data_IF_365225008330
#
_entry.id   IF_365225008330
#
_cell.length_a   1.000
_cell.length_b   1.000
_cell.length_c   1.000
_cell.angle_alpha   90.00
_cell.angle_beta   90.00
_cell.angle_gamma   90.00
#
_symmetry.space_group_name_H-M   'P 1'
#
loop_
_entity.id
_entity.type
_entity.pdbx_description
1 polymer ?
#
# COMPACT_ATOMS: atom_id res chain seq x y z
N UNK A 1 1.78 21.70 -11.45
CA UNK A 1 3.07 21.87 -11.84
C UNK A 1 3.39 19.80 -10.49
N UNK A 2 4.18 19.09 -11.14
CA UNK A 2 3.89 18.19 -10.14
C UNK A 2 5.24 18.61 -9.18
N UNK A 3 4.54 18.00 -7.32
CA UNK A 3 5.25 18.46 -6.42
C UNK A 3 6.96 17.59 -6.14
N UNK A 4 7.40 18.10 -5.64
CA UNK A 4 8.58 17.28 -5.51
C UNK A 4 8.03 16.02 -4.50
N UNK A 5 8.59 14.78 -4.72
CA UNK A 5 8.62 13.63 -4.17
C UNK A 5 9.98 13.53 -3.01
N UNK A 6 9.18 13.97 -1.54
CA UNK A 6 10.37 14.17 -0.43
C UNK A 6 10.92 12.23 -0.47
N UNK A 7 11.82 11.95 -0.47
CA UNK A 7 12.86 10.53 -0.88
C UNK A 7 12.49 9.98 1.01
N UNK A 8 12.60 11.35 1.86
CA UNK A 8 12.80 10.68 3.38
C UNK A 8 11.45 10.67 4.02
N UNK A 9 10.17 10.76 3.30
CA UNK A 9 8.37 10.27 3.52
C UNK A 9 8.60 9.31 3.08
N UNK A 10 9.20 8.96 1.75
CA UNK A 10 8.94 7.58 1.14
C UNK A 10 9.85 6.18 1.93
N UNK A 11 10.86 6.70 2.33
CA UNK A 11 12.03 5.71 3.31
C UNK A 11 11.22 5.53 4.90
N UNK A 12 10.64 6.75 5.06
CA UNK A 12 9.94 5.73 6.53
C UNK A 12 8.36 4.97 6.58
N UNK A 13 8.02 5.58 5.34
CA UNK A 13 6.90 4.71 5.31
C UNK A 13 6.98 3.48 4.70
N UNK A 14 8.28 2.93 3.91
CA UNK A 14 9.21 1.64 3.69
C UNK A 14 9.33 0.73 5.25
N UNK A 15 10.05 1.38 5.73
CA UNK A 15 10.50 1.00 7.13
C UNK A 15 9.56 1.03 8.13
N UNK A 16 8.87 1.63 8.15
CA UNK A 16 7.70 1.54 8.89
C UNK A 16 6.96 0.51 8.79
N UNK A 17 7.01 0.12 7.53
CA UNK A 17 6.03 -0.94 6.97
C UNK A 17 6.74 -2.18 7.35
N UNK A 18 7.79 -2.39 7.82
CA UNK A 18 9.13 -3.32 8.28
C UNK A 18 9.90 -3.90 7.03
N UNK A 19 10.10 -3.30 6.22
CA UNK A 19 11.03 -3.39 4.83
C UNK A 19 12.39 -3.14 5.36
N UNK A 20 13.37 -3.07 4.74
CA UNK A 20 14.60 -3.02 5.20
C UNK A 20 15.29 -1.96 3.71
N UNK A 21 15.84 -0.78 4.34
CA UNK A 21 16.34 0.41 3.97
C UNK A 21 17.39 -0.04 3.51
N UNK A 22 18.75 -0.99 2.88
CA UNK A 22 19.72 -1.20 1.96
C UNK A 22 20.78 -0.16 2.23
N UNK A 23 20.53 0.85 1.81
CA UNK A 23 20.81 2.51 1.56
C UNK A 23 22.34 2.03 0.87
N UNK A 24 22.08 1.49 -0.41
CA UNK A 24 23.20 1.24 -1.19
C UNK A 24 23.85 2.85 -2.00
N UNK A 25 24.62 2.47 -2.32
CA UNK A 25 25.87 3.14 -3.05
C UNK A 25 25.30 3.07 -4.23
N UNK A 26 25.79 4.77 -5.15
CA UNK A 26 24.99 4.02 -6.84
C UNK A 26 25.70 3.28 -7.59
N UNK A 27 27.40 2.99 -6.77
CA UNK A 27 27.81 1.89 -8.06
C UNK A 27 27.27 0.24 -7.37
N UNK A 28 27.07 0.01 -5.92
CA UNK A 28 25.83 -0.74 -6.16
C UNK A 28 24.55 -1.08 -6.59
N UNK A 29 23.61 -0.05 -6.91
CA UNK A 29 22.58 0.44 -7.23
C UNK A 29 22.80 -0.26 -8.71
N UNK A 30 24.09 0.66 -9.67
CA UNK A 30 24.25 0.28 -11.30
C UNK A 30 24.13 -1.15 -11.14
N UNK A 31 25.37 -1.97 -10.21
CA UNK A 31 25.26 -3.01 -10.27
C UNK A 31 24.47 -4.22 -10.69
N UNK A 32 23.03 -3.62 -10.07
CA UNK A 32 21.89 -4.76 -10.34
C UNK A 32 21.30 -5.20 -9.13
N UNK A 33 20.14 -5.93 -8.92
CA UNK A 33 19.17 -6.12 -8.09
C UNK A 33 20.50 -7.47 -7.12
N UNK A 34 20.89 -8.27 -8.17
CA UNK A 34 21.57 -9.62 -7.79
C UNK A 34 23.29 -9.02 -7.31
N UNK A 35 23.11 -9.07 -6.07
CA UNK A 35 24.39 -8.96 -5.46
C UNK A 35 24.16 -8.60 -3.83
N UNK A 36 22.99 -8.24 -3.16
CA UNK A 36 22.67 -8.20 -2.15
C UNK A 36 22.41 -9.50 -0.98
N UNK A 37 23.22 -10.22 -0.07
CA UNK A 37 22.48 -10.98 0.98
C UNK A 37 21.28 -10.71 1.02
N UNK A 38 20.48 -9.59 1.26
CA UNK A 38 19.33 -9.49 1.74
C UNK A 38 17.87 -8.94 0.99
N UNK A 39 17.19 -9.18 1.07
CA UNK A 39 15.95 -8.69 0.64
C UNK A 39 15.94 -6.69 1.26
N UNK A 40 15.39 -6.15 0.31
CA UNK A 40 15.51 -4.69 0.79
C UNK A 40 15.64 -3.81 -0.28
N UNK A 41 15.54 -2.74 0.19
CA UNK A 41 15.16 -1.35 -1.38
C UNK A 41 16.11 -0.32 -1.00
N UNK A 42 16.58 0.24 -1.80
CA UNK A 42 17.24 1.50 -1.80
C UNK A 42 16.53 2.56 -2.57
N UNK A 43 16.81 4.13 -2.20
CA UNK A 43 16.14 5.49 -2.91
C UNK A 43 17.11 6.00 -3.63
N UNK A 44 17.09 6.67 -4.96
CA UNK A 44 17.62 7.33 -5.50
C UNK A 44 16.35 8.47 -5.86
N UNK A 45 17.14 9.69 -5.78
CA UNK A 45 16.62 10.76 -6.27
C UNK A 45 16.97 11.33 -7.85
N UNK A 46 16.00 11.56 -8.86
CA UNK A 46 16.47 11.98 -10.19
C UNK A 46 15.75 13.12 -11.00
N UNK A 47 16.26 13.40 -12.02
CA UNK A 47 15.04 14.55 -12.48
C UNK A 47 14.51 13.71 -13.75
N UNK A 48 13.20 13.59 -13.91
CA UNK A 48 12.12 13.10 -14.88
C UNK A 48 13.19 14.28 -16.06
N UNK A 49 12.59 13.75 -17.08
CA UNK A 49 12.03 14.68 -18.89
C UNK A 49 11.63 16.11 -18.27
N UNK A 50 11.05 15.99 -17.69
CA UNK A 50 10.46 17.71 -17.48
C UNK A 50 11.43 18.43 -16.49
N UNK A 51 12.35 17.78 -15.99
CA UNK A 51 13.20 18.07 -14.68
C UNK A 51 12.74 18.59 -13.52
N UNK A 52 11.47 17.49 -13.27
CA UNK A 52 11.06 17.58 -11.47
C UNK A 52 11.64 16.63 -11.18
N UNK A 53 12.16 17.39 -10.12
CA UNK A 53 12.66 15.90 -8.94
C UNK A 53 11.68 14.66 -8.58
N UNK A 54 11.76 13.59 -9.05
CA UNK A 54 11.42 12.34 -8.66
C UNK A 54 12.00 11.20 -7.87
N UNK A 55 11.62 10.50 -7.23
CA UNK A 55 11.99 9.56 -6.43
C UNK A 55 12.13 7.79 -7.02
N UNK A 56 12.98 7.06 -7.20
CA UNK A 56 13.53 6.08 -7.77
C UNK A 56 13.45 4.85 -6.80
N UNK A 57 12.90 4.12 -6.58
CA UNK A 57 13.06 3.18 -5.30
C UNK A 57 13.56 1.69 -5.99
N UNK A 58 14.23 1.51 -5.76
CA UNK A 58 14.94 -0.08 -6.20
C UNK A 58 15.05 -0.90 -5.06
N UNK A 59 14.27 -2.20 -5.60
CA UNK A 59 14.40 -3.16 -5.02
C UNK A 59 15.78 -4.42 -5.17
N UNK A 60 15.95 -4.23 -3.92
CA UNK A 60 17.09 -5.72 -4.39
C UNK A 60 17.47 -7.01 -3.20
N UNK A 61 18.35 -7.87 -3.85
CA UNK A 61 17.94 -9.33 -2.93
C UNK A 61 17.51 -10.43 -3.74
N UNK A 62 17.83 -11.64 -3.37
CA UNK A 62 17.90 -12.85 -3.60
C UNK A 62 15.95 -13.21 -4.21
N UNK A 63 14.97 -12.15 -3.58
CA UNK A 63 13.41 -11.86 -4.10
C UNK A 63 13.32 -10.59 -4.47
N UNK A 64 14.16 -9.83 -4.72
CA UNK A 64 14.01 -8.42 -5.28
C UNK A 64 12.20 -8.48 -5.96
N UNK A 65 12.18 -9.56 -6.62
CA UNK A 65 10.69 -9.39 -7.35
C UNK A 65 9.57 -9.58 -6.65
N UNK A 66 9.70 -9.96 -5.42
CA UNK A 66 8.75 -10.18 -4.17
C UNK A 66 8.59 -8.68 -3.90
N UNK A 67 10.05 -8.18 -3.12
CA UNK A 67 10.33 -6.95 -2.38
C UNK A 67 9.82 -6.05 -3.80
N UNK A 68 9.88 -6.02 -4.53
CA UNK A 68 8.91 -4.98 -5.78
C UNK A 68 7.59 -4.57 -5.94
N UNK A 69 6.52 -6.07 -5.33
CA UNK A 69 5.57 -6.17 -5.11
C UNK A 69 5.06 -5.65 -3.76
N UNK A 70 5.88 -5.52 -2.76
CA UNK A 70 5.55 -5.65 -1.47
C UNK A 70 5.83 -3.94 -1.35
N UNK A 71 6.69 -3.21 -1.93
CA UNK A 71 7.27 -1.85 -2.63
C UNK A 71 5.83 -0.81 -3.10
N UNK A 72 5.59 -1.57 -4.24
CA UNK A 72 4.67 -1.16 -5.32
C UNK A 72 3.27 -1.06 -4.86
N UNK A 73 2.56 -2.19 -3.61
CA UNK A 73 1.52 -2.76 -3.07
C UNK A 73 1.51 -1.46 -1.82
N UNK A 74 2.77 -1.37 -1.17
CA UNK A 74 2.53 -0.10 -0.10
C UNK A 74 2.81 0.99 -0.50
N UNK A 75 3.79 1.54 -1.30
CA UNK A 75 3.37 3.00 -1.77
C UNK A 75 1.73 3.41 -2.31
N UNK A 76 1.04 2.18 -3.14
CA UNK A 76 -0.32 2.75 -3.58
C UNK A 76 -1.20 2.57 -2.39
N UNK A 77 -1.32 2.44 -0.83
CA UNK A 77 -2.03 2.27 0.04
C UNK A 77 -2.86 3.10 0.20
N UNK A 78 -3.90 3.64 0.44
CA UNK A 78 -5.18 4.74 0.14
C UNK A 78 -4.48 6.13 1.36
N UNK A 79 -3.52 6.06 2.69
CA UNK A 79 -3.27 6.82 3.34
C UNK A 79 -1.76 7.23 3.23
N UNK A 80 -1.48 6.82 1.79
CA UNK A 80 0.45 7.30 1.18
C UNK A 80 -0.35 8.18 -0.16
N UNK A 81 0.13 9.39 -0.13
CA UNK A 81 -0.11 9.72 -1.60
C UNK A 81 0.57 10.28 -2.50
N UNK A 82 1.25 9.17 -2.60
CA UNK A 82 1.80 8.24 -3.46
C UNK A 82 1.38 7.47 -4.95
N UNK A 83 2.00 7.74 -6.33
CA UNK A 83 1.48 6.99 -6.98
C UNK A 83 2.76 6.37 -7.30
N UNK A 84 2.99 5.33 -7.94
CA UNK A 84 3.93 4.19 -8.36
C UNK A 84 3.82 3.99 -10.02
N UNK A 85 5.10 3.95 -10.54
CA UNK A 85 5.00 4.26 -11.93
C UNK A 85 6.41 3.30 -12.68
N UNK A 86 5.78 1.76 -12.79
CA UNK A 86 6.37 0.19 -12.94
C UNK A 86 7.60 1.22 -13.98
N UNK A 87 7.15 1.09 -15.52
CA UNK A 87 7.70 1.25 -16.57
C UNK A 87 8.50 3.42 -16.56
N UNK A 88 8.89 3.60 -15.89
CA UNK A 88 9.17 5.42 -16.08
C UNK A 88 10.54 5.50 -16.63
N UNK A 89 10.72 6.77 -17.43
CA UNK A 89 12.04 6.82 -18.32
C UNK A 89 13.15 6.63 -16.85
N UNK A 90 14.58 6.00 -17.39
CA UNK A 90 15.70 6.05 -16.72
C UNK A 90 15.17 5.30 -15.23
N UNK A 91 14.17 4.24 -15.38
CA UNK A 91 13.90 2.89 -14.49
C UNK A 91 14.42 1.87 -14.57
N UNK A 92 14.55 0.99 -13.93
CA UNK A 92 15.00 -0.52 -14.65
C UNK A 92 14.36 -1.37 -13.85
N UNK A 93 14.23 -2.72 -14.25
CA UNK A 93 12.76 -3.50 -14.06
C UNK A 93 12.79 -3.97 -12.45
N UNK A 94 13.91 -3.69 -11.68
CA UNK A 94 13.81 -3.65 -10.47
C UNK A 94 13.64 -2.36 -9.32
N UNK A 95 13.33 -1.73 -10.15
CA UNK A 95 12.76 -0.17 -9.85
C UNK A 95 11.69 0.06 -10.50
N UNK A 96 11.41 1.17 -9.59
CA UNK A 96 10.08 1.92 -9.64
C UNK A 96 9.70 3.16 -9.56
N UNK A 97 9.38 3.97 -10.48
CA UNK A 97 8.86 5.43 -9.91
C UNK A 97 8.03 5.78 -9.08
N UNK A 98 8.29 6.99 -8.21
CA UNK A 98 7.33 7.58 -7.61
C UNK A 98 6.97 8.87 -7.27
N UNK A 99 5.75 9.32 -7.53
CA UNK A 99 5.85 10.45 -7.76
C UNK A 99 4.66 11.10 -6.85
N UNK A 100 4.39 12.33 -6.57
CA UNK A 100 2.77 12.18 -5.46
C UNK A 100 1.55 12.10 -6.50
N UNK A 101 0.47 11.77 -5.89
CA UNK A 101 -1.15 11.15 -5.91
C UNK A 101 -1.22 12.29 -6.42
N UNK A 102 -2.33 12.42 -7.49
CA UNK A 102 -3.20 13.66 -7.68
C UNK A 102 -4.49 13.17 -6.95
N UNK A 103 -5.15 14.35 -7.00
CA UNK A 103 -6.67 13.94 -6.23
C UNK A 103 -7.62 13.32 -6.82
N UNK A 104 -7.62 13.31 -8.36
CA UNK A 104 -8.74 12.23 -8.56
C UNK A 104 -7.88 10.69 -8.19
N UNK A 105 -6.77 10.45 -8.40
CA UNK A 105 -6.21 9.24 -8.29
C UNK A 105 -6.45 8.95 -7.00
N UNK A 106 -6.35 9.58 -6.09
CA UNK A 106 -7.03 9.27 -4.80
C UNK A 106 -8.01 8.89 -4.50
N UNK A 107 -8.98 9.53 -4.90
CA UNK A 107 -10.71 9.65 -5.30
C UNK A 107 -10.96 8.22 -6.09
N UNK A 108 -10.47 7.93 -6.96
CA UNK A 108 -10.49 6.29 -7.85
C UNK A 108 -9.96 5.75 -6.81
N UNK A 109 -8.63 5.27 -6.25
CA UNK A 109 -8.24 4.28 -4.90
C UNK A 109 -9.22 4.19 -3.71
N UNK A 110 -10.17 5.18 -3.64
CA UNK A 110 -10.93 5.37 -2.87
C UNK A 110 -12.18 4.74 -2.47
N UNK A 111 -12.73 5.06 -4.25
CA UNK A 111 -14.34 4.25 -4.71
C UNK A 111 -13.80 2.43 -4.63
N UNK A 112 -12.09 1.87 -5.37
CA UNK A 112 -12.19 0.57 -5.25
C UNK A 112 -12.23 0.20 -4.05
N UNK A 113 -11.72 0.63 -3.36
CA UNK A 113 -11.93 0.14 -1.65
C UNK A 113 -13.30 0.19 -1.46
N UNK A 114 -14.21 1.20 -1.64
CA UNK A 114 -15.13 0.89 -0.84
C UNK A 114 -16.22 -0.19 -1.59
N UNK A 115 -16.12 -0.40 -2.55
CA UNK A 115 -16.41 -1.27 -3.38
C UNK A 115 -15.62 -2.62 -3.29
N UNK A 116 -14.77 -2.49 -2.92
CA UNK A 116 -13.98 -4.15 -2.23
C UNK A 116 -14.45 -4.80 -0.73
N UNK A 117 -15.42 -3.40 -0.33
CA UNK A 117 -15.61 -3.39 1.50
C UNK A 117 -17.05 -3.32 1.65
N UNK A 118 -17.86 -3.07 0.39
CA UNK A 118 -19.39 -2.81 0.56
C UNK A 118 -20.17 -4.28 0.77
N UNK A 119 -19.48 -5.67 0.10
CA UNK A 119 -19.90 -6.82 0.38
C UNK A 119 -19.76 -7.02 1.75
N UNK A 120 -18.59 -7.10 2.58
CA UNK A 120 -17.87 -7.64 3.52
C UNK A 120 -18.90 -6.46 5.07
N UNK A 121 -18.71 -5.30 4.70
CA UNK A 121 -19.95 -4.42 5.62
C UNK A 121 -20.96 -4.80 5.44
N UNK A 122 -21.67 -5.09 4.24
CA UNK A 122 -23.17 -5.83 4.14
C UNK A 122 -23.13 -6.72 5.34
N UNK A 123 -22.56 -8.35 5.05
CA UNK A 123 -21.82 -9.39 5.62
C UNK A 123 -21.82 -8.90 7.70
N UNK A 124 -21.15 -8.15 7.71
CA UNK A 124 -21.14 -8.04 8.98
C UNK A 124 -22.65 -7.08 9.73
N UNK A 125 -23.49 -6.23 8.89
CA UNK A 125 -24.45 -5.97 9.65
C UNK A 125 -25.35 -6.92 9.21
N UNK A 126 -25.35 -7.70 8.75
CA UNK A 126 -26.41 -8.98 9.07
C UNK A 126 -26.05 -9.39 9.72
N UNK A 127 -25.00 -9.82 10.13
CA UNK A 127 -24.40 -10.63 11.37
C UNK A 127 -24.72 -10.03 12.82
N UNK A 128 -24.88 -8.70 12.87
CA UNK A 128 -25.17 -8.29 14.11
C UNK A 128 -26.74 -8.20 14.19
N UNK A 129 -27.59 -7.72 12.99
CA UNK A 129 -28.79 -7.91 12.90
C UNK A 129 -29.41 -8.98 13.49
N UNK A 130 -29.04 -10.00 12.92
CA UNK A 130 -29.43 -11.58 13.48
C UNK A 130 -28.96 -11.62 15.12
N UNK A 131 -27.18 -11.13 15.37
CA UNK A 131 -27.26 -11.08 16.82
C UNK A 131 -28.56 -10.45 17.47
N UNK A 132 -28.58 -9.42 17.27
CA UNK A 132 -30.00 -8.80 18.25
C UNK A 132 -31.28 -9.04 18.12
N UNK A 133 -31.47 -9.65 17.61
CA UNK A 133 -32.47 -10.45 17.14
C UNK A 133 -33.37 -11.74 17.90
N UNK A 134 -31.59 -12.38 17.98
CA UNK A 134 -31.45 -13.73 18.64
C UNK A 134 -31.29 -13.13 20.15
N UNK A 135 -30.77 -12.36 20.72
CA UNK A 135 -31.03 -11.31 21.93
C UNK A 135 -32.19 -10.95 22.43
N UNK A 136 -32.63 -10.15 21.78
CA UNK A 136 -34.08 -9.85 21.70
C UNK A 136 -35.25 -11.21 21.73
N UNK A 137 -35.63 -12.13 21.38
CA UNK A 137 -36.31 -13.58 20.98
C UNK A 137 -35.60 -13.79 22.60
N UNK A 138 -34.07 -14.04 22.83
CA UNK A 138 -33.72 -15.00 24.79
C UNK A 138 -34.20 -13.99 25.37
N UNK A 139 -34.36 -12.52 25.71
CA UNK A 139 -34.48 -11.96 26.25
C UNK A 139 -36.43 -12.23 26.91
N UNK A 140 -36.97 -12.06 25.55
CA UNK A 140 -38.50 -12.65 25.49
C UNK A 140 -38.70 -13.89 26.20
N UNK A 141 -37.84 -14.96 25.75
CA UNK A 141 -37.85 -15.89 26.32
C UNK A 141 -37.51 -16.09 28.26
N UNK A 142 -36.49 -15.44 28.46
CA UNK A 142 -35.84 -15.41 29.95
C UNK A 142 -37.08 -14.37 30.50
N UNK A 143 -37.60 -13.59 30.01
CA UNK A 143 -38.97 -12.57 30.67
C UNK A 143 -39.95 -13.47 31.19
N UNK A 144 -39.95 -14.86 30.32
CA UNK A 144 -41.00 -15.94 30.98
C UNK A 144 -42.42 -15.96 29.65
N UNK A 145 -42.05 -15.36 28.59
CA UNK A 145 -43.47 -15.15 28.03
C UNK A 145 -43.66 -16.58 26.79
N UNK A 146 -43.36 -17.44 27.81
CA UNK A 146 -44.40 -18.78 27.31
C UNK A 146 -45.52 -18.43 27.61
N UNK A 147 -46.19 -18.26 26.08
CA UNK A 147 -47.67 -18.10 26.25
C UNK A 147 -48.19 -19.75 26.78
N UNK A 148 -49.10 -20.05 27.30
CA UNK A 148 -50.19 -20.67 27.93
C UNK A 148 -50.26 -21.28 26.94
N UNK A 149 -49.76 -22.72 26.49
CA UNK A 149 -50.42 -24.05 25.64
C UNK A 149 -50.74 -24.86 26.91
#
# INVERSE_FOLDING_TARGET
MPRVTRSHTIRRHLVDGGLVDLRLTEQEEKAGPDGQDADGFSLRQQRDTGGTLVVVVGAYGPNWLRTLAELSGRLEQRHIKCTVIAEGPGVADHEVMVRWATSAELQARAVDQAARQAPLKAALRQGEAQQRAAEERQALEDAGQFGLF
#
